data_IF_049831242499
#
_entry.id   IF_049831242499
#
_cell.length_a   1.000
_cell.length_b   1.000
_cell.length_c   1.000
_cell.angle_alpha   90.00
_cell.angle_beta   90.00
_cell.angle_gamma   90.00
#
_symmetry.space_group_name_H-M   'P 1'
#
loop_
_entity.id
_entity.type
_entity.pdbx_description
1 polymer ?
#
# COMPACT_ATOMS: atom_id res chain seq x y z
N UNK A 1 -19.36 -25.14 17.14
CA UNK A 1 -19.99 -24.00 16.20
C UNK A 1 -19.30 -23.32 15.20
N UNK A 2 -19.69 -23.27 14.04
CA UNK A 2 -18.77 -23.12 12.69
C UNK A 2 -18.23 -21.89 13.23
N UNK A 3 -16.62 -22.10 12.59
CA UNK A 3 -15.42 -21.32 11.79
C UNK A 3 -15.80 -20.64 10.90
N UNK A 4 -16.20 -19.33 10.52
CA UNK A 4 -16.57 -19.45 8.85
C UNK A 4 -15.74 -18.24 8.72
N UNK A 5 -14.82 -17.79 7.61
CA UNK A 5 -14.00 -16.67 7.15
C UNK A 5 -14.34 -15.24 7.33
N UNK A 6 -13.48 -15.24 8.15
CA UNK A 6 -13.16 -13.56 8.54
C UNK A 6 -11.40 -13.55 8.00
N UNK A 7 -12.00 -13.15 6.17
CA UNK A 7 -10.40 -12.23 5.80
C UNK A 7 -10.48 -11.42 5.51
N UNK A 8 -9.89 -10.59 6.28
CA UNK A 8 -9.35 -8.92 5.20
C UNK A 8 -9.26 -7.98 7.32
N UNK A 9 -8.34 -8.58 7.75
CA UNK A 9 -7.90 -7.39 8.65
C UNK A 9 -6.64 -6.98 7.49
N UNK A 10 -6.85 -5.48 7.36
CA UNK A 10 -5.90 -4.06 7.70
C UNK A 10 -4.96 -4.55 8.94
N UNK A 11 -3.98 -4.88 8.70
CA UNK A 11 -2.99 -5.07 9.91
C UNK A 11 -2.29 -3.62 10.27
N UNK A 12 -2.82 -3.13 11.16
CA UNK A 12 -2.80 -2.42 12.68
C UNK A 12 -1.05 -2.41 12.38
N UNK A 13 -0.31 -1.31 12.29
CA UNK A 13 1.17 -1.04 12.42
C UNK A 13 1.61 -1.60 14.10
N UNK A 14 1.46 -2.51 14.06
CA UNK A 14 1.67 -3.30 15.71
C UNK A 14 3.52 -2.63 15.89
N UNK A 15 4.48 -2.44 14.96
CA UNK A 15 5.59 -2.18 15.54
C UNK A 15 5.39 -0.50 15.86
N UNK A 16 4.88 -0.06 15.24
CA UNK A 16 4.34 1.56 15.45
C UNK A 16 3.63 1.50 16.90
N UNK A 17 2.73 0.70 16.84
CA UNK A 17 1.76 1.06 18.12
C UNK A 17 2.56 0.99 19.39
N UNK A 18 3.39 -0.45 18.84
CA UNK A 18 4.49 -0.98 20.31
C UNK A 18 5.29 0.11 20.58
N UNK A 19 5.83 0.56 19.37
CA UNK A 19 6.86 1.71 19.66
C UNK A 19 5.80 2.91 20.60
N UNK A 20 5.01 2.83 20.14
CA UNK A 20 3.93 4.35 20.23
C UNK A 20 3.51 3.95 22.12
N UNK A 21 3.49 2.70 22.45
CA UNK A 21 3.07 2.56 23.50
C UNK A 21 4.13 1.81 24.99
N UNK A 22 5.32 1.85 24.34
CA UNK A 22 6.20 2.33 25.01
C UNK A 22 6.97 3.37 25.27
N UNK A 23 6.78 4.58 24.31
CA UNK A 23 7.26 6.04 24.41
C UNK A 23 5.93 6.20 25.74
N UNK A 24 4.60 6.22 25.30
CA UNK A 24 4.07 6.68 26.13
C UNK A 24 3.72 6.56 27.24
N UNK A 25 4.00 5.42 27.68
CA UNK A 25 4.22 4.75 29.16
C UNK A 25 5.71 5.25 29.82
N UNK A 26 7.03 6.02 29.10
CA UNK A 26 8.36 6.24 29.52
C UNK A 26 7.69 7.48 29.74
N UNK A 27 7.00 8.33 28.76
CA UNK A 27 6.67 9.64 29.23
C UNK A 27 6.07 10.13 30.32
N UNK A 28 5.21 9.17 31.00
CA UNK A 28 4.49 9.25 32.07
C UNK A 28 5.23 8.98 33.16
N UNK A 29 6.56 8.26 33.03
CA UNK A 29 6.84 7.31 34.34
C UNK A 29 8.64 8.61 34.73
N UNK A 30 8.95 9.20 34.11
CA UNK A 30 10.11 10.14 34.17
C UNK A 30 10.39 11.22 33.80
N UNK A 31 9.94 12.22 34.40
CA UNK A 31 9.97 12.99 34.65
C UNK A 31 11.78 13.76 34.86
N UNK A 32 12.02 14.24 33.98
CA UNK A 32 13.55 14.82 34.12
C UNK A 32 14.75 14.41 33.75
N UNK A 33 14.89 13.35 33.01
CA UNK A 33 16.02 13.25 32.25
C UNK A 33 16.03 12.99 30.70
N UNK A 34 17.18 13.43 30.71
CA UNK A 34 17.39 13.95 29.25
C UNK A 34 17.80 12.87 27.73
N UNK A 35 17.27 13.19 27.20
CA UNK A 35 16.97 12.30 26.06
C UNK A 35 18.43 11.62 25.21
N UNK A 36 19.36 11.75 26.08
CA UNK A 36 21.01 11.06 25.33
C UNK A 36 21.16 9.56 25.88
N UNK A 37 20.51 9.33 27.02
CA UNK A 37 20.81 7.72 27.57
C UNK A 37 20.21 6.53 27.57
N UNK A 38 19.30 6.43 26.20
CA UNK A 38 18.28 5.48 26.16
C UNK A 38 19.00 5.07 24.91
N UNK A 39 20.35 4.12 24.99
CA UNK A 39 20.64 3.30 23.91
C UNK A 39 19.91 1.72 23.45
N UNK A 40 19.42 1.88 22.18
CA UNK A 40 18.09 0.67 21.97
C UNK A 40 18.59 -0.75 21.83
N UNK A 41 19.78 -1.14 22.47
CA UNK A 41 19.97 -2.86 22.53
C UNK A 41 19.17 -3.22 23.58
N UNK A 42 19.13 -2.64 24.88
CA UNK A 42 17.85 -3.56 25.90
C UNK A 42 16.66 -3.80 25.36
N UNK A 43 16.51 -3.00 24.77
CA UNK A 43 14.90 -2.79 24.09
C UNK A 43 14.68 -3.63 23.70
N UNK A 44 15.49 -3.90 22.28
CA UNK A 44 14.97 -5.51 21.85
C UNK A 44 15.00 -7.08 22.37
N UNK A 45 16.29 -6.65 22.93
CA UNK A 45 16.55 -8.11 24.24
C UNK A 45 15.59 -7.91 24.87
N UNK A 46 14.74 -7.35 25.40
CA UNK A 46 13.36 -7.58 26.32
C UNK A 46 12.44 -7.85 25.50
N UNK A 47 12.09 -7.61 23.99
CA UNK A 47 10.77 -8.08 23.46
C UNK A 47 10.97 -9.06 23.08
N UNK A 48 12.02 -9.61 23.05
CA UNK A 48 12.43 -10.84 22.17
C UNK A 48 12.60 -12.17 23.06
N UNK A 49 12.65 -11.36 24.67
CA UNK A 49 11.96 -12.51 25.73
C UNK A 49 10.39 -12.48 26.51
N UNK A 50 10.06 -11.51 26.36
CA UNK A 50 8.84 -11.27 26.37
C UNK A 50 7.85 -12.34 24.97
N UNK A 51 8.54 -12.05 23.67
CA UNK A 51 7.76 -13.22 22.55
C UNK A 51 7.95 -14.64 23.19
N UNK A 52 9.11 -15.08 23.91
CA UNK A 52 9.56 -16.28 24.01
C UNK A 52 8.44 -16.87 24.96
N UNK A 53 8.33 -15.92 26.21
CA UNK A 53 7.04 -16.53 27.19
C UNK A 53 6.15 -16.86 26.68
N UNK A 54 5.50 -15.60 26.02
CA UNK A 54 4.03 -16.03 25.58
C UNK A 54 3.85 -17.08 24.53
N UNK A 55 4.77 -17.45 23.97
CA UNK A 55 4.50 -18.91 23.05
C UNK A 55 4.70 -20.25 24.18
N UNK A 56 5.29 -20.06 24.76
CA UNK A 56 5.13 -21.06 25.85
C UNK A 56 3.94 -21.61 26.52
N UNK A 57 3.55 -20.09 27.63
CA UNK A 57 2.56 -20.26 27.94
C UNK A 57 1.38 -21.16 26.96
N UNK A 58 1.17 -20.82 25.67
CA UNK A 58 -0.07 -21.57 24.82
C UNK A 58 0.30 -22.94 24.70
N UNK A 59 1.55 -23.51 24.85
CA UNK A 59 2.19 -24.89 24.60
C UNK A 59 1.13 -25.42 25.74
N UNK A 60 1.08 -25.13 27.09
CA UNK A 60 0.99 -25.73 28.43
C UNK A 60 -0.46 -25.84 28.70
N UNK A 61 -1.31 -25.29 28.12
CA UNK A 61 -2.48 -24.62 28.14
C UNK A 61 -3.59 -26.11 26.85
N UNK A 62 -3.09 -26.04 26.17
CA UNK A 62 -3.63 -27.52 24.74
C UNK A 62 -3.76 -29.15 25.86
N UNK A 63 -2.57 -29.33 26.61
CA UNK A 63 -1.84 -30.70 26.78
C UNK A 63 -2.99 -31.32 27.75
N UNK A 64 -4.39 -30.76 28.34
CA UNK A 64 -5.59 -31.44 29.43
C UNK A 64 -7.00 -30.78 29.58
N UNK A 65 -7.64 -31.69 29.11
CA UNK A 65 -9.07 -31.95 28.86
C UNK A 65 -9.48 -33.28 28.09
N UNK A 66 -10.27 -33.99 29.10
CA UNK A 66 -10.78 -35.68 28.17
C UNK A 66 -11.79 -35.43 27.45
N UNK A 67 -12.05 -36.46 27.09
CA UNK A 67 -13.45 -36.57 25.44
C UNK A 67 -14.82 -37.06 26.91
N UNK A 68 -15.64 -36.64 25.64
CA UNK A 68 -16.78 -36.83 26.29
C UNK A 68 -18.06 -37.52 25.22
N UNK A 69 -17.60 -38.98 24.93
CA UNK A 69 -19.28 -38.81 23.85
C UNK A 69 -20.45 -38.21 23.81
N UNK A 70 -21.45 -37.63 22.46
CA UNK A 70 -22.70 -37.98 22.48
C UNK A 70 -23.02 -38.45 20.83
N UNK A 71 -24.06 -39.28 21.49
CA UNK A 71 -24.72 -39.95 19.94
C UNK A 71 -25.97 -39.50 18.48
N UNK A 72 -25.67 -39.74 17.03
CA UNK A 72 -26.25 -39.34 16.89
C UNK A 72 -27.77 -39.94 16.58
N UNK A 73 -28.76 -39.53 15.88
CA UNK A 73 -29.16 -40.12 15.37
C UNK A 73 -30.29 -40.02 14.10
N UNK A 74 -30.76 -40.79 13.28
CA UNK A 74 -30.86 -40.65 11.73
C UNK A 74 -32.32 -40.11 11.32
N UNK A 75 -32.57 -39.37 10.38
CA UNK A 75 -33.68 -39.74 9.20
C UNK A 75 -33.42 -39.36 8.38
N UNK A 76 -34.13 -39.75 7.25
CA UNK A 76 -34.40 -40.04 5.87
C UNK A 76 -35.03 -38.82 5.27
N UNK A 77 -34.82 -38.48 3.49
CA UNK A 77 -35.67 -37.94 2.95
C UNK A 77 -36.87 -38.88 2.19
N UNK A 78 -37.69 -38.40 1.16
CA UNK A 78 -38.75 -38.86 0.53
C UNK A 78 -38.94 -38.31 -0.88
N UNK A 79 -39.56 -38.73 -1.54
CA UNK A 79 -40.01 -38.50 -3.28
C UNK A 79 -41.26 -39.00 -3.31
N UNK A 80 -42.25 -38.52 -4.43
CA UNK A 80 -42.06 -37.89 -5.82
C UNK A 80 -42.60 -36.75 -5.96
N UNK A 81 -42.82 -35.93 -7.13
CA UNK A 81 -43.16 -36.79 -8.69
C UNK A 81 -42.96 -35.54 -9.57
N UNK A 82 -42.68 -35.71 -10.83
CA UNK A 82 -43.13 -36.19 -12.54
C UNK A 82 -44.57 -35.38 -12.72
N UNK A 83 -44.39 -34.45 -13.65
CA UNK A 83 -45.26 -34.96 -14.82
C UNK A 83 -44.53 -34.65 -16.26
N UNK A 84 -44.88 -35.03 -17.32
CA UNK A 84 -44.31 -35.00 -18.33
C UNK A 84 -45.21 -35.34 -19.58
N UNK A 85 -45.69 -34.37 -20.44
CA UNK A 85 -45.99 -34.87 -22.22
C UNK A 85 -45.09 -33.85 -23.29
N UNK A 86 -45.05 -34.67 -23.75
CA UNK A 86 -44.87 -34.03 -25.40
C UNK A 86 -46.34 -33.70 -26.21
N UNK A 87 -46.34 -33.44 -27.08
CA UNK A 87 -45.41 -33.84 -29.07
C UNK A 87 -45.90 -32.59 -30.40
N UNK A 88 -45.04 -32.82 -31.26
CA UNK A 88 -45.43 -32.96 -32.31
C UNK A 88 -46.26 -31.27 -32.85
N UNK A 89 -45.16 -30.72 -33.91
CA UNK A 89 -45.23 -30.86 -35.05
C UNK A 89 -46.34 -30.62 -36.30
N UNK A 90 -46.39 -29.68 -37.36
CA UNK A 90 -47.23 -29.13 -38.41
C UNK A 90 -47.17 -27.76 -39.18
N UNK A 91 -46.48 -27.52 -40.23
CA UNK A 91 -46.57 -26.48 -41.11
C UNK A 91 -47.35 -27.05 -42.74
N UNK A 92 -48.22 -25.89 -43.31
CA UNK A 92 -47.64 -25.30 -44.51
C UNK A 92 -48.15 -24.54 -44.98
N UNK A 93 -47.45 -23.56 -45.72
CA UNK A 93 -47.51 -22.36 -46.94
C UNK A 93 -48.72 -22.04 -46.99
N UNK A 94 -49.21 -20.25 -47.60
CA UNK A 94 -48.77 -20.07 -48.31
C UNK A 94 -48.43 -18.90 -48.76
N UNK A 95 -48.28 -17.97 -50.26
CA UNK A 95 -47.18 -16.13 -50.17
C UNK A 95 -48.04 -15.47 -50.36
N UNK A 96 -47.78 -14.16 -51.04
CA UNK A 96 -47.64 -12.78 -51.89
C UNK A 96 -48.30 -11.75 -50.61
N UNK A 97 -47.98 -10.71 -50.78
CA UNK A 97 -46.67 -10.10 -51.95
C UNK A 97 -46.00 -8.54 -51.71
N UNK A 98 -44.81 -8.17 -52.38
CA UNK A 98 -44.06 -7.02 -52.12
C UNK A 98 -45.00 -5.71 -52.67
N UNK A 99 -44.51 -4.79 -52.52
CA UNK A 99 -43.96 -3.69 -53.24
C UNK A 99 -42.56 -2.81 -52.91
N UNK A 100 -41.58 -2.66 -53.32
CA UNK A 100 -41.04 -1.40 -53.19
C UNK A 100 -41.29 0.12 -53.88
N UNK A 101 -40.37 1.16 -53.18
CA UNK A 101 -39.76 1.98 -53.33
C UNK A 101 -39.00 3.20 -52.78
N UNK A 102 -37.67 3.61 -52.99
CA UNK A 102 -37.14 3.94 -53.05
C UNK A 102 -37.36 5.77 -51.67
N UNK A 103 -36.60 6.13 -50.99
CA UNK A 103 -35.87 7.66 -50.91
C UNK A 103 -34.39 7.22 -50.60
N UNK A 104 -33.53 8.30 -50.81
CA UNK A 104 -32.18 8.69 -50.24
C UNK A 104 -31.35 8.39 -49.03
N UNK A 105 -30.31 8.79 -49.20
CA UNK A 105 -28.90 8.60 -48.52
C UNK A 105 -29.03 9.74 -47.68
N UNK A 106 -28.35 9.94 -46.15
CA UNK A 106 -27.06 10.45 -45.94
C UNK A 106 -26.22 9.83 -44.68
N UNK A 107 -25.04 10.32 -44.16
CA UNK A 107 -24.06 9.43 -44.14
C UNK A 107 -24.03 8.88 -42.74
N UNK A 108 -23.18 8.24 -42.77
CA UNK A 108 -22.88 7.66 -41.44
C UNK A 108 -21.99 8.28 -40.51
N UNK A 109 -21.81 8.75 -39.30
CA UNK A 109 -21.37 9.61 -38.38
C UNK A 109 -19.94 8.85 -38.50
N UNK A 110 -18.64 9.78 -38.46
CA UNK A 110 -17.59 9.19 -38.68
C UNK A 110 -16.93 8.34 -37.07
N UNK A 111 -16.20 7.35 -37.57
CA UNK A 111 -15.58 7.02 -36.47
C UNK A 111 -14.53 7.69 -35.39
N UNK A 112 -15.07 7.92 -34.16
CA UNK A 112 -14.31 8.27 -32.91
C UNK A 112 -12.47 7.68 -32.87
N UNK A 113 -11.87 8.68 -33.05
CA UNK A 113 -10.62 8.16 -33.02
C UNK A 113 -10.23 7.28 -31.96
N UNK A 114 -9.29 5.99 -32.68
CA UNK A 114 -9.37 5.36 -31.45
C UNK A 114 -8.19 5.48 -30.30
N UNK A 115 -8.28 5.03 -29.21
CA UNK A 115 -7.77 5.16 -28.12
C UNK A 115 -6.50 4.35 -28.10
N UNK A 116 -5.13 4.91 -27.94
CA UNK A 116 -4.00 5.11 -28.14
C UNK A 116 -3.99 3.48 -27.04
N UNK A 117 -4.42 2.00 -27.58
CA UNK A 117 -4.23 1.37 -26.73
C UNK A 117 -2.65 0.73 -26.19
N UNK A 118 -2.24 0.88 -25.37
CA UNK A 118 -0.72 0.40 -24.82
C UNK A 118 -0.96 -1.33 -25.14
N UNK A 119 0.21 -1.40 -26.15
CA UNK A 119 0.59 -3.02 -26.23
C UNK A 119 0.95 -3.38 -24.99
N UNK A 120 0.35 -4.50 -24.82
CA UNK A 120 0.54 -5.25 -23.84
C UNK A 120 1.92 -6.00 -24.24
N UNK A 121 2.61 -6.21 -22.65
CA UNK A 121 4.21 -6.59 -23.04
C UNK A 121 3.86 -8.08 -23.06
N UNK A 122 4.26 -8.85 -23.90
CA UNK A 122 4.41 -10.73 -24.05
C UNK A 122 5.39 -11.01 -22.60
N UNK A 123 4.85 -12.28 -22.32
CA UNK A 123 6.12 -13.17 -21.02
C UNK A 123 7.28 -12.56 -21.59
N UNK A 124 8.25 -12.65 -23.06
CA UNK A 124 9.71 -12.62 -23.06
C UNK A 124 10.00 -10.98 -22.87
N UNK A 125 8.72 -10.02 -23.24
CA UNK A 125 9.61 -8.51 -22.86
C UNK A 125 9.54 -8.11 -21.59
N UNK A 126 8.78 -8.72 -21.03
CA UNK A 126 8.85 -8.98 -19.18
C UNK A 126 10.11 -9.51 -18.58
N UNK A 127 10.33 -10.33 -19.60
CA UNK A 127 11.61 -11.37 -18.89
C UNK A 127 12.75 -10.52 -18.97
N UNK A 128 13.12 -9.83 -20.07
CA UNK A 128 13.93 -9.21 -20.51
C UNK A 128 14.25 -7.86 -19.72
N UNK A 129 12.95 -7.33 -19.70
CA UNK A 129 13.09 -6.58 -18.58
C UNK A 129 13.23 -6.16 -17.02
N UNK A 130 12.78 -7.64 -16.47
CA UNK A 130 13.66 -7.92 -15.59
C UNK A 130 15.20 -7.93 -15.28
N UNK A 131 15.66 -8.50 -16.76
CA UNK A 131 17.21 -9.24 -16.88
C UNK A 131 17.80 -7.88 -16.90
N UNK A 132 17.28 -6.87 -17.74
CA UNK A 132 17.41 -5.81 -17.69
C UNK A 132 17.69 -4.69 -16.28
N UNK A 133 16.83 -4.84 -15.52
CA UNK A 133 16.93 -4.38 -14.01
C UNK A 133 18.00 -5.24 -12.92
N UNK A 134 17.96 -6.62 -13.04
CA UNK A 134 19.12 -7.21 -12.60
C UNK A 134 20.48 -6.95 -13.24
N UNK A 135 20.70 -6.70 -14.25
CA UNK A 135 21.86 -6.09 -14.50
C UNK A 135 22.35 -4.75 -14.39
N UNK A 136 21.38 -3.91 -14.18
CA UNK A 136 21.45 -2.45 -13.98
C UNK A 136 21.88 -2.53 -12.37
N UNK A 137 21.36 -3.43 -11.41
CA UNK A 137 21.63 -3.41 -9.95
C UNK A 137 22.83 -4.13 -9.61
N UNK A 138 23.30 -5.07 -10.32
CA UNK A 138 24.52 -5.40 -10.58
C UNK A 138 25.99 -4.20 -10.72
N UNK A 139 25.47 -4.18 -12.09
CA UNK A 139 26.71 -3.20 -12.63
C UNK A 139 26.64 -1.48 -11.09
N UNK A 140 25.66 -1.24 -10.98
CA UNK A 140 25.63 -0.45 -9.75
C UNK A 140 26.27 -0.84 -8.23
N UNK A 141 25.95 -2.04 -7.52
CA UNK A 141 26.54 -2.54 -6.80
C UNK A 141 27.75 -2.57 -6.72
N UNK A 142 28.61 -3.40 -8.42
CA UNK A 142 29.85 -2.92 -8.74
C UNK A 142 30.94 -2.45 -8.48
N UNK A 143 30.28 -0.98 -8.37
CA UNK A 143 30.27 0.81 -8.81
C UNK A 143 30.55 0.78 -7.18
N UNK A 144 29.39 0.74 -6.75
CA UNK A 144 29.61 0.94 -4.64
C UNK A 144 30.08 -0.28 -3.76
N UNK A 145 31.06 -0.90 -4.23
CA UNK A 145 31.32 -2.17 -3.71
C UNK A 145 31.66 -2.23 -2.35
N UNK A 146 32.43 -1.04 -1.80
CA UNK A 146 32.84 -0.73 -0.49
C UNK A 146 32.09 0.50 -0.15
N UNK A 147 30.89 0.99 -0.41
CA UNK A 147 30.30 2.28 0.25
C UNK A 147 30.04 1.82 1.57
N UNK A 148 30.09 2.52 2.07
CA UNK A 148 29.95 2.77 3.13
C UNK A 148 28.10 3.08 3.95
N UNK A 149 27.81 3.24 2.75
CA UNK A 149 26.39 4.26 2.73
C UNK A 149 25.13 3.23 2.64
N UNK A 150 25.27 2.05 1.77
CA UNK A 150 25.03 0.43 2.61
C UNK A 150 24.59 0.39 4.09
N UNK A 151 23.56 0.59 4.72
CA UNK A 151 23.00 -0.15 6.26
C UNK A 151 23.14 -1.70 5.58
N UNK A 152 23.69 -2.46 6.77
CA UNK A 152 23.73 -3.79 7.13
C UNK A 152 23.26 -4.58 7.84
N UNK A 153 21.43 -4.18 7.64
CA UNK A 153 20.64 -4.48 8.09
C UNK A 153 19.94 -5.66 7.26
N UNK A 154 19.79 -6.88 7.94
CA UNK A 154 19.58 -8.14 7.79
C UNK A 154 18.13 -7.74 7.17
N UNK A 155 17.59 -8.39 5.95
CA UNK A 155 16.41 -8.50 5.56
C UNK A 155 15.46 -9.55 6.27
N UNK A 156 13.88 -9.06 6.58
CA UNK A 156 13.30 -10.04 7.15
C UNK A 156 12.33 -10.32 5.47
N UNK A 157 12.26 -11.69 5.35
CA UNK A 157 11.85 -12.17 3.79
C UNK A 157 10.71 -12.77 4.15
N UNK A 158 9.92 -12.20 3.25
CA UNK A 158 8.82 -13.55 3.19
C UNK A 158 9.11 -14.76 2.63
N UNK A 159 8.87 -15.89 3.01
CA UNK A 159 8.82 -16.91 2.60
C UNK A 159 7.77 -17.57 2.09
N UNK A 160 7.63 -18.40 0.43
CA UNK A 160 6.69 -18.84 0.39
C UNK A 160 7.66 -20.45 -0.35
N UNK A 161 7.71 -21.34 0.36
CA UNK A 161 7.93 -22.86 -0.47
C UNK A 161 7.29 -23.24 -1.36
N UNK A 162 7.49 -24.03 -2.07
CA UNK A 162 6.89 -24.35 -2.89
C UNK A 162 7.01 -25.96 -3.95
N UNK A 163 6.81 -25.77 -5.00
CA UNK A 163 7.27 -27.63 -5.58
C UNK A 163 8.34 -27.76 -5.81
N UNK A 164 8.62 -29.41 -5.72
CA UNK A 164 10.23 -29.82 -6.87
C UNK A 164 11.15 -29.20 -5.83
N UNK A 165 11.49 -28.69 -4.88
CA UNK A 165 11.97 -27.77 -3.75
C UNK A 165 12.63 -26.42 -4.70
N UNK A 166 11.79 -25.86 -4.83
CA UNK A 166 12.05 -24.62 -5.24
C UNK A 166 11.08 -23.47 -3.45
N UNK A 167 12.07 -22.51 -3.51
CA UNK A 167 11.24 -21.76 -2.78
C UNK A 167 10.83 -20.48 -3.20
N UNK A 168 10.16 -19.55 -3.11
CA UNK A 168 10.33 -17.77 -3.22
C UNK A 168 10.37 -16.96 -2.10
N UNK A 169 11.14 -16.19 -1.79
CA UNK A 169 11.53 -15.10 -1.13
C UNK A 169 11.26 -13.59 -1.66
N UNK A 170 10.71 -12.83 -0.84
CA UNK A 170 10.04 -11.41 -0.76
C UNK A 170 10.66 -10.97 0.11
N UNK A 171 11.26 -9.69 -0.07
CA UNK A 171 11.85 -8.66 0.49
C UNK A 171 10.77 -7.33 0.59
N UNK A 172 9.72 -7.65 1.37
CA UNK A 172 9.23 -6.26 1.75
C UNK A 172 9.46 -5.00 1.64
N UNK A 173 9.84 -4.04 1.18
CA UNK A 173 9.99 -2.36 1.16
C UNK A 173 8.54 -1.88 1.30
N UNK A 174 8.70 -1.29 2.35
CA UNK A 174 7.72 -0.57 2.71
C UNK A 174 7.29 0.58 1.63
N UNK A 175 5.94 0.79 1.16
CA UNK A 175 5.79 1.85 0.23
C UNK A 175 5.56 1.44 -1.02
N UNK A 176 6.12 0.58 -1.30
CA UNK A 176 6.07 -0.33 -2.78
C UNK A 176 5.17 -1.23 -3.20
N UNK A 177 4.37 -1.33 -2.63
CA UNK A 177 3.09 -2.58 -2.40
C UNK A 177 3.16 -3.64 -1.87
N UNK A 178 4.24 -3.52 -0.32
CA UNK A 178 4.60 -4.29 0.78
C UNK A 178 2.88 -5.31 1.00
N UNK A 179 2.09 -4.23 1.28
CA UNK A 179 1.19 -4.70 1.68
C UNK A 179 0.10 -5.91 0.55
N UNK A 180 0.26 -5.56 -0.66
CA UNK A 180 -0.53 -6.48 -1.72
C UNK A 180 0.00 -7.21 -1.74
N UNK A 181 1.40 -7.83 -1.65
CA UNK A 181 1.95 -8.97 -2.10
C UNK A 181 1.83 -9.75 -0.78
N UNK A 182 1.95 -8.86 0.44
CA UNK A 182 1.04 -10.08 1.71
C UNK A 182 -0.22 -10.88 1.45
N UNK A 183 -1.29 -10.46 0.52
CA UNK A 183 -2.34 -10.24 0.15
C UNK A 183 -2.49 -11.29 -0.80
N UNK A 184 -1.70 -11.19 -2.02
CA UNK A 184 -1.25 -11.93 -2.84
C UNK A 184 -0.49 -13.32 -2.33
N UNK A 185 0.60 -13.38 -1.52
CA UNK A 185 1.05 -14.32 -0.97
C UNK A 185 0.03 -15.27 -0.18
N UNK A 186 -0.85 -14.67 0.69
CA UNK A 186 -2.20 -14.94 1.04
C UNK A 186 -3.14 -16.34 0.02
N UNK A 187 -2.90 -15.48 -0.60
CA UNK A 187 -3.95 -15.96 -2.09
C UNK A 187 -3.34 -17.36 -2.84
N UNK A 188 -2.09 -17.26 -2.34
CA UNK A 188 -0.95 -18.83 -3.45
C UNK A 188 -1.15 -19.64 -2.55
N UNK A 189 -0.81 -19.41 -1.03
CA UNK A 189 -0.74 -19.87 -0.14
C UNK A 189 -1.88 -21.40 0.05
N UNK A 190 -3.15 -20.20 -0.34
CA UNK A 190 -4.79 -21.06 -0.38
C UNK A 190 -4.86 -22.21 -1.50
N UNK A 191 -4.36 -21.57 -2.45
CA UNK A 191 -4.20 -22.10 -4.17
C UNK A 191 -3.19 -23.55 -4.01
N UNK A 192 -2.03 -23.26 -3.01
CA UNK A 192 -1.48 -24.86 -2.63
C UNK A 192 -2.11 -25.58 -1.81
N UNK A 193 -2.50 -25.03 -0.76
CA UNK A 193 -3.39 -25.90 0.27
C UNK A 193 -4.70 -26.24 -0.34
N UNK A 194 -5.27 -25.89 -0.93
CA UNK A 194 -6.39 -25.95 -1.73
C UNK A 194 -6.01 -27.58 -2.90
N UNK A 195 -4.92 -27.45 -3.69
CA UNK A 195 -4.17 -28.53 -4.69
C UNK A 195 -4.17 -29.89 -3.54
N UNK A 196 -3.99 -30.18 -2.57
CA UNK A 196 -3.70 -31.23 -1.55
C UNK A 196 -2.02 -31.21 -2.32
N UNK A 197 -1.71 -30.03 -1.73
CA UNK A 197 -0.02 -29.83 -2.10
C UNK A 197 0.87 -29.65 -0.75
N UNK A 198 1.28 -30.34 -0.48
CA UNK A 198 2.40 -30.68 1.25
C UNK A 198 3.51 -29.68 1.07
N UNK A 199 3.98 -28.68 1.75
CA UNK A 199 5.08 -28.14 2.16
C UNK A 199 6.23 -29.01 2.40
N UNK A 200 7.14 -29.48 1.21
CA UNK A 200 8.09 -30.39 1.80
C UNK A 200 9.39 -29.30 1.38
N UNK A 201 10.04 -28.36 2.35
CA UNK A 201 11.15 -28.15 2.36
C UNK A 201 12.17 -29.53 2.55
N UNK A 202 12.81 -29.45 1.38
CA UNK A 202 14.26 -29.63 0.96
C UNK A 202 15.45 -29.34 1.36
N UNK A 203 16.72 -29.94 1.59
CA UNK A 203 17.53 -28.85 1.85
C UNK A 203 18.07 -28.55 0.21
N UNK A 204 18.67 -27.65 -0.21
CA UNK A 204 19.51 -27.18 -1.51
C UNK A 204 18.11 -26.78 -2.64
N UNK A 205 17.00 -26.35 -1.69
CA UNK A 205 16.11 -25.78 -2.52
C UNK A 205 16.18 -24.54 -3.02
N UNK A 206 15.81 -25.05 -4.34
CA UNK A 206 15.87 -23.46 -5.64
C UNK A 206 15.25 -21.84 -5.22
N UNK A 207 16.34 -21.42 -4.81
CA UNK A 207 15.30 -19.93 -4.20
C UNK A 207 14.98 -18.96 -5.50
N UNK A 208 14.36 -18.53 -5.76
CA UNK A 208 13.54 -17.55 -6.11
C UNK A 208 13.58 -16.08 -5.19
N UNK A 209 14.53 -15.51 -5.22
CA UNK A 209 14.37 -14.07 -4.45
C UNK A 209 13.84 -12.98 -5.54
N UNK A 210 12.91 -11.79 -4.83
CA UNK A 210 12.26 -11.25 -5.55
C UNK A 210 12.01 -9.97 -4.89
N UNK A 211 11.59 -8.17 -5.12
CA UNK A 211 11.31 -7.11 -4.68
C UNK A 211 10.81 -6.34 -5.43
N UNK A 212 10.07 -5.39 -4.71
CA UNK A 212 9.30 -4.53 -5.42
C UNK A 212 10.04 -3.22 -5.12
N UNK A 213 10.53 -2.40 -5.91
CA UNK A 213 11.00 -0.93 -5.62
C UNK A 213 9.86 0.25 -6.51
N UNK A 214 10.16 1.49 -6.05
CA UNK A 214 9.47 2.38 -6.25
C UNK A 214 10.40 3.97 -6.63
N UNK A 215 9.76 4.63 -7.71
CA UNK A 215 10.77 5.70 -7.97
C UNK A 215 10.67 6.36 -6.48
N UNK A 216 11.76 7.36 -6.18
CA UNK A 216 12.26 7.18 -4.66
C UNK A 216 11.39 8.57 -4.04
N UNK A 217 11.25 9.94 -4.71
CA UNK A 217 10.12 10.93 -4.81
C UNK A 217 8.30 10.72 -4.57
N UNK A 218 8.02 10.15 -4.96
CA UNK A 218 6.77 9.23 -5.43
C UNK A 218 6.79 8.17 -3.95
N UNK A 219 7.57 7.56 -3.38
CA UNK A 219 7.87 6.83 -2.36
C UNK A 219 7.97 7.45 -1.33
N UNK A 220 8.30 8.84 -1.13
CA UNK A 220 8.72 9.31 -0.02
C UNK A 220 6.97 10.22 0.05
N UNK A 221 6.46 11.04 -0.82
CA UNK A 221 5.33 11.43 -0.83
C UNK A 221 3.90 10.27 -0.67
N UNK A 222 4.26 9.08 -0.82
CA UNK A 222 3.80 7.92 -0.16
C UNK A 222 3.80 7.92 1.15
N UNK A 223 5.20 7.68 2.01
CA UNK A 223 5.21 7.91 3.20
C UNK A 223 4.20 8.81 3.49
N UNK A 224 4.37 10.46 3.74
CA UNK A 224 3.86 11.55 4.01
C UNK A 224 2.41 11.06 4.33
N UNK A 225 1.72 11.11 2.88
CA UNK A 225 0.48 10.88 2.56
C UNK A 225 -0.51 9.94 3.50
N UNK A 226 0.13 9.13 3.75
CA UNK A 226 -0.17 7.83 4.15
C UNK A 226 -0.01 7.80 6.03
N UNK A 227 1.01 8.51 6.17
CA UNK A 227 1.13 8.61 7.76
C UNK A 227 1.49 9.92 8.20
N UNK A 228 1.81 10.76 7.97
CA UNK A 228 1.41 11.96 8.44
C UNK A 228 0.12 13.18 8.09
N UNK A 229 -0.43 13.03 6.76
CA UNK A 229 -1.46 13.51 6.21
C UNK A 229 -2.93 13.57 6.64
N UNK A 230 -2.89 12.15 6.74
CA UNK A 230 -3.73 10.52 7.19
C UNK A 230 -4.24 11.16 8.48
N UNK A 231 -5.23 10.80 9.14
CA UNK A 231 -5.90 11.24 10.60
C UNK A 231 -4.85 10.04 11.33
N UNK A 232 -3.72 9.91 11.28
CA UNK A 232 -2.53 8.62 12.04
C UNK A 232 -2.38 9.38 12.97
N UNK A 233 -3.11 9.91 14.07
CA UNK A 233 -2.49 10.11 15.56
C UNK A 233 -1.13 9.21 15.91
N UNK A 234 -1.01 8.66 15.57
CA UNK A 234 0.48 7.44 16.29
C UNK A 234 1.70 8.11 15.64
N UNK A 235 1.62 8.26 14.27
CA UNK A 235 2.57 8.85 13.56
C UNK A 235 2.61 10.13 13.71
N UNK A 236 1.45 11.18 13.66
CA UNK A 236 1.70 12.54 14.33
C UNK A 236 2.29 12.31 16.43
N UNK A 237 2.08 11.63 16.84
CA UNK A 237 2.71 11.53 18.16
C UNK A 237 4.32 10.82 18.27
N UNK A 238 4.51 10.28 17.43
CA UNK A 238 6.24 9.74 17.23
C UNK A 238 6.74 10.64 16.94
N UNK A 239 6.53 10.98 15.27
CA UNK A 239 7.40 11.64 14.26
C UNK A 239 6.85 12.80 14.77
N UNK A 240 5.43 13.47 14.34
CA UNK A 240 5.37 14.83 13.87
C UNK A 240 5.44 15.69 14.84
N UNK A 241 5.67 15.35 16.37
CA UNK A 241 6.30 16.27 17.25
C UNK A 241 7.44 17.02 16.87
N UNK A 242 8.23 15.41 16.82
CA UNK A 242 9.45 15.92 16.21
C UNK A 242 9.62 16.71 15.63
N UNK A 243 8.76 16.91 14.19
CA UNK A 243 9.43 17.72 13.40
C UNK A 243 8.80 19.26 13.47
N UNK A 244 7.69 19.17 14.25
CA UNK A 244 7.00 19.90 14.35
C UNK A 244 8.25 21.04 15.45
N UNK A 245 8.59 20.59 16.69
CA UNK A 245 9.05 20.89 17.65
C UNK A 245 10.72 21.67 16.93
N UNK A 246 11.53 20.42 16.16
CA UNK A 246 12.83 20.83 15.31
C UNK A 246 12.64 21.64 14.37
N UNK A 247 11.74 22.10 13.63
CA UNK A 247 11.71 22.67 12.41
C UNK A 247 10.40 23.91 12.04
N UNK A 248 9.85 23.72 12.90
CA UNK A 248 8.60 24.76 12.76
C UNK A 248 8.77 25.91 14.01
N UNK A 249 9.02 27.16 13.28
CA UNK A 249 8.71 28.57 14.37
C UNK A 249 7.64 28.61 14.93
N UNK A 250 7.84 28.91 15.86
CA UNK A 250 6.08 29.95 16.40
C UNK A 250 4.99 29.13 16.54
N UNK A 251 5.43 27.41 17.03
CA UNK A 251 4.61 26.46 17.11
C UNK A 251 3.55 26.59 17.87
N UNK A 252 1.91 26.07 17.66
CA UNK A 252 1.25 26.05 18.79
C UNK A 252 1.47 25.39 19.89
N UNK A 253 0.87 24.96 21.00
CA UNK A 253 0.72 24.34 21.98
C UNK A 253 0.09 23.28 21.24
N UNK A 254 -1.22 23.09 20.47
CA UNK A 254 -1.23 21.81 19.95
C UNK A 254 -0.66 21.42 18.81
N UNK A 255 0.19 21.99 18.06
CA UNK A 255 1.16 21.62 17.04
C UNK A 255 2.15 20.87 17.79
N UNK A 256 2.55 21.63 19.13
CA UNK A 256 3.51 20.81 19.71
C UNK A 256 2.74 19.36 20.46
N UNK A 257 1.73 19.27 20.82
CA UNK A 257 1.32 18.20 21.43
C UNK A 257 0.72 16.98 20.79
N UNK A 258 0.06 17.59 19.64
CA UNK A 258 -0.24 16.12 18.55
C UNK A 258 0.85 15.85 17.74
N UNK A 259 1.18 16.92 16.58
CA UNK A 259 2.31 16.67 15.65
C UNK A 259 1.17 16.11 14.55
N UNK A 260 0.16 16.98 14.11
CA UNK A 260 -1.05 15.89 13.26
C UNK A 260 -1.05 16.95 11.65
N UNK A 261 -0.35 18.08 12.38
CA UNK A 261 -0.85 19.30 11.42
C UNK A 261 0.80 19.68 10.66
N UNK A 262 2.01 18.75 10.53
CA UNK A 262 2.85 18.90 9.55
C UNK A 262 2.97 18.92 8.47
N UNK A 263 3.72 19.84 7.61
CA UNK A 263 3.39 20.28 5.97
C UNK A 263 4.54 19.30 5.44
N UNK A 264 4.67 18.85 4.26
CA UNK A 264 5.15 18.25 3.26
C UNK A 264 6.88 18.46 3.31
N UNK A 265 7.05 19.66 3.48
CA UNK A 265 8.43 20.70 3.78
C UNK A 265 8.90 20.48 4.97
N UNK A 266 8.39 20.37 6.57
CA UNK A 266 8.48 20.13 7.45
C UNK A 266 9.08 18.45 7.44
N UNK A 267 8.76 17.39 6.75
CA UNK A 267 8.58 16.43 6.82
C UNK A 267 10.27 15.72 5.54
N UNK A 268 9.53 16.74 4.65
CA UNK A 268 11.32 16.79 3.86
C UNK A 268 12.60 17.39 5.01
N UNK A 269 12.49 17.81 5.87
CA UNK A 269 13.34 18.73 6.77
C UNK A 269 13.86 17.19 7.95
N UNK A 270 13.08 16.43 8.22
CA UNK A 270 13.39 15.24 8.38
C UNK A 270 13.81 14.11 8.28
N UNK A 271 13.51 14.06 6.82
CA UNK A 271 13.84 12.57 6.32
C UNK A 271 15.27 13.46 5.84
N UNK A 272 15.81 14.37 5.71
CA UNK A 272 17.72 14.74 5.25
C UNK A 272 17.83 15.04 6.76
N UNK A 273 17.60 15.64 8.04
CA UNK A 273 17.90 15.53 9.27
C UNK A 273 18.51 13.69 9.72
N UNK A 274 17.42 12.99 9.85
CA UNK A 274 17.78 11.03 10.19
C UNK A 274 18.50 10.44 8.85
N UNK A 275 18.54 11.44 7.94
CA UNK A 275 19.26 10.68 7.21
C UNK A 275 20.77 10.54 7.56
N UNK A 276 21.37 12.18 7.45
CA UNK A 276 22.38 13.14 7.65
C UNK A 276 22.95 12.07 9.04
N UNK A 277 22.09 12.28 10.36
CA UNK A 277 22.65 11.88 11.57
C UNK A 277 22.59 10.38 12.01
N UNK A 278 22.29 9.89 10.71
CA UNK A 278 21.98 8.09 11.05
C UNK A 278 21.25 7.74 12.50
N UNK A 279 20.64 8.36 13.11
CA UNK A 279 19.87 8.30 14.64
C UNK A 279 18.92 7.64 14.47
N UNK A 280 19.54 6.16 14.89
CA UNK A 280 18.60 4.85 14.51
C UNK A 280 17.18 4.98 15.30
N UNK A 281 16.96 5.85 16.64
CA UNK A 281 15.89 5.86 16.83
C UNK A 281 14.36 6.62 16.24
N UNK A 282 14.59 7.26 14.95
CA UNK A 282 13.66 8.48 14.59
C UNK A 282 13.67 7.65 12.72
N UNK A 283 14.35 6.80 12.46
CA UNK A 283 14.22 6.23 10.98
C UNK A 283 13.58 4.95 10.90
N UNK A 284 12.11 5.58 10.34
CA UNK A 284 11.17 4.67 10.46
C UNK A 284 11.29 3.95 8.97
N UNK A 285 10.61 2.51 8.50
CA UNK A 285 11.00 2.05 7.41
C UNK A 285 10.01 2.84 6.35
N UNK A 286 8.81 3.29 6.84
CA UNK A 286 7.74 4.04 5.52
C UNK A 286 8.86 5.22 4.62
N UNK A 287 9.46 5.62 5.35
CA UNK A 287 10.20 7.01 5.13
C UNK A 287 11.67 6.64 4.67
N UNK A 288 13.03 5.68 5.42
CA UNK A 288 13.93 5.50 4.62
C UNK A 288 14.15 5.28 3.05
N UNK A 289 15.36 5.15 2.99
CA UNK A 289 15.68 4.57 1.51
C UNK A 289 15.76 3.54 0.93
N UNK A 290 15.00 3.10 -0.23
CA UNK A 290 14.72 1.91 -1.02
C UNK A 290 15.72 1.23 -0.51
N UNK A 291 17.28 1.53 -0.72
CA UNK A 291 18.46 0.55 -0.19
C UNK A 291 18.47 0.38 1.15
N UNK A 292 17.59 0.89 2.17
CA UNK A 292 18.45 0.34 3.10
C UNK A 292 17.08 -0.88 3.91
N UNK A 293 15.96 -1.18 3.02
CA UNK A 293 15.12 -2.01 3.02
C UNK A 293 16.00 -3.65 3.01
N UNK A 294 16.85 -3.84 1.90
CA UNK A 294 17.06 -5.14 1.78
C UNK A 294 18.64 -5.14 1.45
N UNK A 295 19.31 -6.53 1.70
CA UNK A 295 20.74 -6.16 1.05
C UNK A 295 21.02 -6.68 -0.17
N UNK A 296 20.33 -5.69 -1.55
CA UNK A 296 20.52 -5.58 -2.86
C UNK A 296 21.88 -5.99 -3.58
N UNK A 297 23.03 -5.97 -2.92
CA UNK A 297 24.35 -6.25 -2.88
C UNK A 297 24.74 -7.54 -3.04
N UNK A 298 24.66 -7.93 -1.68
CA UNK A 298 24.57 -9.33 -1.08
C UNK A 298 23.67 -10.34 -1.37
N UNK A 299 22.71 -10.15 -1.57
CA UNK A 299 21.63 -11.22 -2.27
C UNK A 299 21.15 -10.78 -3.59
N UNK A 300 20.94 -11.89 -4.48
CA UNK A 300 21.04 -12.23 -5.80
C UNK A 300 20.07 -12.21 -6.10
N UNK A 301 18.88 -11.26 -5.84
CA UNK A 301 17.49 -10.49 -6.36
C UNK A 301 17.38 -10.86 -7.76
N UNK A 302 16.95 -12.09 -8.18
CA UNK A 302 16.48 -12.38 -9.73
C UNK A 302 15.51 -11.87 -10.33
N UNK A 303 14.00 -11.09 -9.91
CA UNK A 303 13.05 -10.11 -10.17
C UNK A 303 13.09 -9.52 -9.23
N UNK A 304 13.20 -7.87 -9.64
CA UNK A 304 12.94 -6.45 -9.01
C UNK A 304 12.17 -5.88 -9.89
N UNK A 305 10.77 -6.17 -9.30
CA UNK A 305 9.37 -5.25 -9.91
C UNK A 305 9.63 -3.87 -9.26
N UNK A 306 8.93 -2.65 -10.82
CA UNK A 306 8.71 -1.51 -9.96
C UNK A 306 6.79 -1.13 -9.97
N UNK A 307 6.66 -0.38 -9.28
CA UNK A 307 5.38 -0.02 -8.32
C UNK A 307 4.51 0.28 -9.70
N UNK A 308 5.21 1.25 -10.71
CA UNK A 308 4.40 1.40 -12.04
C UNK A 308 4.43 0.65 -12.97
N UNK A 309 5.04 -0.87 -13.03
CA UNK A 309 4.70 -1.78 -13.41
C UNK A 309 4.14 -3.13 -12.67
N UNK A 310 4.00 -3.02 -11.67
CA UNK A 310 3.19 -3.72 -10.42
C UNK A 310 2.35 -4.53 -11.27
N UNK A 311 1.04 -4.66 -12.15
CA UNK A 311 0.43 -5.35 -12.49
C UNK A 311 0.63 -6.56 -13.41
N UNK A 312 1.57 -5.96 -14.39
CA UNK A 312 2.29 -6.74 -15.25
C UNK A 312 3.80 -7.57 -13.85
N UNK A 313 4.75 -6.84 -13.78
CA UNK A 313 5.66 -7.44 -12.71
C UNK A 313 5.26 -8.74 -11.71
N UNK A 314 3.92 -8.54 -11.03
CA UNK A 314 3.10 -9.40 -10.37
C UNK A 314 2.37 -10.69 -10.93
N UNK A 315 1.80 -10.87 -12.23
CA UNK A 315 1.21 -11.93 -12.86
C UNK A 315 2.58 -12.34 -13.82
N UNK A 316 3.56 -11.85 -14.23
CA UNK A 316 5.23 -12.37 -14.34
C UNK A 316 5.77 -13.12 -13.16
N UNK A 317 6.10 -13.02 -11.61
CA UNK A 317 6.39 -13.67 -10.66
C UNK A 317 5.72 -14.48 -10.52
N UNK A 318 4.04 -14.41 -10.58
CA UNK A 318 3.36 -15.53 -9.95
C UNK A 318 3.28 -17.11 -11.30
N UNK A 319 3.42 -16.78 -12.67
CA UNK A 319 3.53 -17.58 -13.19
C UNK A 319 5.32 -18.45 -13.39
N UNK A 320 6.61 -17.60 -13.32
CA UNK A 320 7.36 -18.19 -12.80
C UNK A 320 7.83 -19.05 -11.40
N UNK A 321 7.00 -18.64 -10.88
CA UNK A 321 6.68 -19.78 -9.15
C UNK A 321 5.50 -20.61 -9.77
N UNK A 322 4.60 -20.87 -11.15
CA UNK A 322 4.13 -21.85 -11.36
C UNK A 322 2.60 -21.84 -10.70
N UNK A 323 2.05 -20.40 -9.83
CA UNK A 323 1.15 -20.40 -9.21
C UNK A 323 -0.38 -19.92 -10.45
N UNK A 324 -1.17 -20.41 -10.54
CA UNK A 324 -2.39 -20.24 -11.37
C UNK A 324 -3.30 -19.41 -11.14
N UNK A 325 -2.86 -18.57 -9.57
CA UNK A 325 -3.26 -17.16 -8.98
C UNK A 325 -2.95 -16.37 -10.62
N UNK A 326 -4.18 -15.72 -10.45
CA UNK A 326 -4.25 -14.48 -11.78
C UNK A 326 -4.49 -13.34 -10.64
N UNK A 327 -3.79 -12.55 -10.58
CA UNK A 327 -3.51 -10.81 -9.93
C UNK A 327 -4.59 -10.02 -10.82
N UNK A 328 -5.50 -9.85 -10.54
CA UNK A 328 -6.72 -8.94 -11.44
C UNK A 328 -7.00 -7.80 -10.01
N UNK A 329 -7.02 -7.94 -8.78
CA UNK A 329 -7.78 -6.71 -8.03
C UNK A 329 -7.27 -5.35 -7.96
N UNK A 330 -8.48 -4.62 -8.05
CA UNK A 330 -7.96 -3.24 -7.73
C UNK A 330 -8.72 -2.90 -6.39
N UNK A 331 -7.64 -2.57 -5.94
CA UNK A 331 -7.97 -2.31 -4.52
C UNK A 331 -8.58 -0.65 -4.09
N UNK A 332 -9.01 -0.02 -5.06
CA UNK A 332 -9.67 1.25 -4.72
C UNK A 332 -10.26 1.60 -3.82
N UNK A 333 -11.54 0.40 -3.75
CA UNK A 333 -12.79 -0.21 -2.85
C UNK A 333 -12.01 -0.25 -1.59
N UNK A 334 -11.60 -1.47 -1.75
CA UNK A 334 -11.17 -1.52 -0.53
C UNK A 334 -10.21 -0.71 0.33
N UNK A 335 -9.35 0.06 -0.11
CA UNK A 335 -8.72 0.92 0.54
C UNK A 335 -9.95 2.19 0.97
N UNK A 336 -11.15 2.51 0.45
CA UNK A 336 -11.51 3.45 1.05
C UNK A 336 -11.99 2.94 1.77
N UNK A 337 -13.04 1.34 2.21
CA UNK A 337 -13.27 0.70 3.51
C UNK A 337 -12.23 0.63 4.41
N UNK A 338 -10.98 0.31 4.18
CA UNK A 338 -9.76 -0.05 5.63
C UNK A 338 -9.70 1.32 5.93
N UNK A 339 -9.01 2.40 5.14
CA UNK A 339 -9.07 3.40 5.81
C UNK A 339 -10.36 4.24 6.85
N UNK A 340 -11.47 4.28 5.96
CA UNK A 340 -12.61 4.70 6.77
C UNK A 340 -12.67 3.99 8.10
N UNK A 341 -12.71 2.95 8.08
CA UNK A 341 -12.58 1.57 9.35
C UNK A 341 -11.26 2.12 9.85
N UNK A 342 -10.74 2.03 9.67
CA UNK A 342 -9.20 2.57 10.83
C UNK A 342 -9.23 3.69 11.15
N UNK A 343 -9.64 5.12 10.52
CA UNK A 343 -9.70 6.76 11.00
C UNK A 343 -11.02 6.62 11.98
N UNK A 344 -11.92 6.77 10.72
CA UNK A 344 -13.43 7.27 11.67
C UNK A 344 -13.89 6.09 12.77
N UNK A 345 -13.30 5.11 12.86
CA UNK A 345 -14.18 4.19 13.68
C UNK A 345 -12.81 3.02 14.80
N UNK A 346 -11.91 2.85 14.26
CA UNK A 346 -10.71 1.83 15.48
C UNK A 346 -9.98 3.31 15.89
N UNK A 347 -9.81 4.16 15.07
CA UNK A 347 -8.69 5.39 15.83
C UNK A 347 -9.51 6.47 16.03
N UNK A 348 -10.49 6.90 15.99
CA UNK A 348 -11.74 8.02 16.35
C UNK A 348 -11.12 8.63 17.65
N UNK A 349 -11.38 7.56 18.58
CA UNK A 349 -11.21 8.15 20.36
C UNK A 349 -9.73 9.00 20.32
N UNK A 350 -8.69 8.65 19.88
CA UNK A 350 -7.23 9.36 19.27
C UNK A 350 -7.23 10.12 18.77
N UNK A 351 -7.91 10.29 17.35
CA UNK A 351 -8.19 11.05 16.18
C UNK A 351 -9.06 12.60 16.92
N UNK A 352 -9.88 12.48 17.77
CA UNK A 352 -10.86 13.53 17.51
C UNK A 352 -9.43 14.23 19.28
N UNK A 353 -8.79 13.52 19.68
CA UNK A 353 -7.84 14.50 20.63
C UNK A 353 -7.43 15.80 20.07
N UNK A 354 -6.90 15.64 19.54
CA UNK A 354 -5.92 16.65 17.67
C UNK A 354 -6.25 16.95 16.84
N UNK A 355 -7.68 16.78 16.20
CA UNK A 355 -8.49 17.25 15.38
C UNK A 355 -9.78 17.30 15.24
N UNK A 356 -10.54 18.05 14.65
CA UNK A 356 -12.06 17.98 14.46
C UNK A 356 -12.33 16.36 13.54
N UNK A 357 -14.09 15.88 13.85
CA UNK A 357 -13.89 14.53 12.69
C UNK A 357 -14.39 15.40 11.38
N UNK A 358 -14.58 16.37 11.17
CA UNK A 358 -14.63 17.12 9.82
C UNK A 358 -13.34 17.44 9.08
N UNK A 359 -12.23 17.72 10.15
CA UNK A 359 -10.41 17.70 8.98
C UNK A 359 -10.22 16.23 9.49
N UNK A 360 -10.39 15.75 10.00
CA UNK A 360 -10.24 14.28 9.85
C UNK A 360 -11.08 13.71 8.50
N UNK A 361 -11.99 13.43 8.14
CA UNK A 361 -12.79 13.77 6.73
C UNK A 361 -12.09 14.03 5.83
N UNK A 362 -12.20 15.01 5.83
CA UNK A 362 -11.51 15.88 4.38
C UNK A 362 -9.72 15.49 4.21
N UNK A 363 -9.19 14.90 5.21
CA UNK A 363 -8.01 14.73 5.32
C UNK A 363 -8.16 13.61 4.78
N UNK A 364 -8.38 12.57 5.24
CA UNK A 364 -9.36 11.20 4.04
C UNK A 364 -9.76 11.43 2.48
N UNK A 365 -10.62 12.26 2.36
CA UNK A 365 -11.19 12.15 1.29
C UNK A 365 -9.56 13.29 0.31
N UNK A 366 -9.40 13.90 0.83
CA UNK A 366 -8.15 14.38 -0.16
C UNK A 366 -6.72 13.47 -0.22
N UNK A 367 -6.63 12.38 1.18
CA UNK A 367 -5.73 11.36 0.68
C UNK A 367 -6.32 10.56 -0.53
N UNK A 368 -7.28 10.02 -0.43
CA UNK A 368 -8.00 9.56 -2.26
C UNK A 368 -7.59 9.91 -3.46
N UNK A 369 -8.26 11.70 -3.46
CA UNK A 369 -7.62 12.54 -4.91
C UNK A 369 -6.26 12.27 -4.80
N UNK A 370 -5.62 12.63 -3.43
CA UNK A 370 -3.74 12.51 -3.95
C UNK A 370 -3.29 10.53 -4.96
N UNK A 371 -4.38 9.88 -3.79
CA UNK A 371 -3.76 8.52 -4.27
C UNK A 371 -4.91 7.81 -6.08
N UNK A 372 -5.26 9.38 -6.89
CA UNK A 372 -6.05 8.78 -7.38
C UNK A 372 -7.37 8.11 -7.35
N UNK A 373 -7.37 7.50 -6.15
CA UNK A 373 -9.06 6.77 -6.39
C UNK A 373 -10.09 7.50 -6.54
N UNK A 374 -10.19 9.04 -5.87
CA UNK A 374 -11.29 10.09 -6.24
C UNK A 374 -10.97 10.71 -7.42
N UNK A 375 -12.13 10.89 -7.81
CA UNK A 375 -11.69 11.98 -9.46
C UNK A 375 -11.41 13.75 -8.43
N UNK A 376 -10.33 14.73 -9.04
CA UNK A 376 -9.89 15.89 -8.29
C UNK A 376 -11.18 16.96 -8.24
N UNK A 377 -12.12 16.90 -9.04
CA UNK A 377 -13.17 17.15 -9.52
C UNK A 377 -14.49 16.77 -8.11
N UNK A 378 -14.25 15.64 -7.46
CA UNK A 378 -15.42 15.48 -6.54
C UNK A 378 -15.41 15.81 -5.04
N UNK A 379 -16.53 16.79 -4.76
CA UNK A 379 -16.46 17.77 -3.46
C UNK A 379 -16.60 16.59 -2.48
N UNK A 380 -16.17 17.31 -1.76
CA UNK A 380 -16.39 16.37 -0.12
C UNK A 380 -17.83 17.01 0.49
N UNK A 381 -18.79 15.67 0.30
CA UNK A 381 -19.97 15.17 0.33
C UNK A 381 -21.01 16.03 2.26
N UNK A 382 -19.96 16.06 2.70
CA UNK A 382 -20.42 16.60 4.53
C UNK A 382 -20.65 18.02 4.49
N UNK A 383 -21.62 18.73 5.43
CA UNK A 383 -21.78 19.53 5.54
C UNK A 383 -21.08 19.68 7.14
N UNK A 384 -20.38 21.11 7.53
CA UNK A 384 -20.11 20.60 9.16
C UNK A 384 -21.10 20.01 9.91
N UNK A 385 -21.77 20.30 10.29
CA UNK A 385 -22.72 19.83 11.07
C UNK A 385 -22.97 18.09 10.89
N UNK A 386 -23.23 17.67 9.50
CA UNK A 386 -22.89 16.40 9.00
C UNK A 386 -21.73 15.64 9.49
N UNK A 387 -20.85 16.51 9.76
CA UNK A 387 -19.87 15.36 10.45
C UNK A 387 -19.18 15.66 11.75
N UNK A 388 -20.21 16.37 13.22
CA UNK A 388 -19.83 16.29 13.93
C UNK A 388 -20.12 14.49 14.35
N UNK A 389 -21.56 14.06 13.89
CA UNK A 389 -22.05 12.21 14.21
C UNK A 389 -21.39 11.60 13.37
N UNK A 390 -20.53 11.85 11.95
CA UNK A 390 -20.43 11.16 10.92
C UNK A 390 -20.03 9.51 11.26
N UNK A 391 -20.53 9.06 10.89
CA UNK A 391 -20.61 7.31 11.05
C UNK A 391 -19.45 6.86 9.76
N UNK A 392 -18.39 5.63 10.22
CA UNK A 392 -17.66 5.73 8.93
C UNK A 392 -18.00 4.93 7.75
N UNK A 393 -18.98 4.22 8.12
CA UNK A 393 -20.23 3.58 7.06
C UNK A 393 -20.93 4.56 6.44
N UNK A 394 -21.21 5.63 6.62
CA UNK A 394 -21.61 6.92 5.83
C UNK A 394 -20.53 7.83 4.77
N UNK A 395 -19.67 7.60 5.50
CA UNK A 395 -18.02 8.05 4.83
C UNK A 395 -17.65 7.46 3.63
N UNK A 396 -17.51 5.85 4.28
CA UNK A 396 -17.35 4.41 3.11
C UNK A 396 -18.63 4.66 2.08
N UNK A 397 -19.63 4.83 2.38
CA UNK A 397 -21.13 4.62 1.66
C UNK A 397 -20.67 5.97 0.37
N UNK A 398 -20.82 7.11 0.94
CA UNK A 398 -20.31 8.62 0.22
C UNK A 398 -18.83 8.49 -0.66
N UNK A 399 -18.00 7.87 0.06
CA UNK A 399 -16.77 7.85 -1.11
C UNK A 399 -16.59 6.66 -1.99
N UNK A 400 -17.70 5.92 -1.99
CA UNK A 400 -17.60 4.57 -3.23
C UNK A 400 -18.81 5.31 -4.46
N UNK A 401 -19.75 6.13 -3.81
CA UNK A 401 -19.97 6.54 -5.06
C UNK A 401 -19.33 7.82 -5.61
N UNK A 402 -18.83 8.38 -5.18
CA UNK A 402 -17.82 9.26 -5.60
C UNK A 402 -17.26 8.51 -6.50
N UNK A 403 -16.42 7.46 -6.17
CA UNK A 403 -15.61 6.31 -6.61
C UNK A 403 -16.12 5.81 -7.92
N UNK A 404 -17.52 5.56 -8.20
CA UNK A 404 -18.17 5.15 -9.58
C UNK A 404 -18.52 6.40 -10.29
N UNK A 405 -18.63 7.52 -9.65
CA UNK A 405 -19.00 9.05 -10.36
C UNK A 405 -16.97 9.16 -10.98
N UNK A 406 -16.26 8.59 -10.50
CA UNK A 406 -15.08 9.15 -11.02
C UNK A 406 -14.70 8.35 -12.44
N UNK A 407 -13.72 9.37 -12.89
CA UNK A 407 -13.32 9.18 -14.00
C UNK A 407 -12.07 8.23 -14.24
N UNK A 408 -12.53 7.28 -15.59
CA UNK A 408 -11.40 6.41 -15.94
C UNK A 408 -10.35 6.59 -14.70
N UNK A 409 -9.44 5.54 -14.19
CA UNK A 409 -8.16 5.09 -13.70
C UNK A 409 -7.14 5.63 -14.38
N UNK A 410 -7.18 5.66 -16.13
CA UNK A 410 -6.03 6.25 -16.93
C UNK A 410 -5.82 8.16 -16.45
N UNK A 411 -7.20 8.45 -16.31
CA UNK A 411 -7.25 9.83 -16.19
C UNK A 411 -6.56 10.51 -14.75
N UNK A 412 -7.49 9.54 -13.94
CA UNK A 412 -7.61 10.04 -12.18
C UNK A 412 -6.01 9.26 -11.58
N UNK A 413 -5.35 8.51 -12.69
CA UNK A 413 -3.16 8.20 -12.52
C UNK A 413 -2.99 9.00 -12.64
N UNK A 414 -3.46 10.28 -12.82
CA UNK A 414 -2.42 11.80 -13.48
C UNK A 414 -2.48 12.63 -12.35
N UNK A 415 -3.56 12.82 -11.27
CA UNK A 415 -3.48 13.30 -9.94
C UNK A 415 -2.21 13.08 -8.93
N UNK A 416 -1.43 11.65 -9.39
CA UNK A 416 -0.17 11.61 -7.94
C UNK A 416 0.86 12.63 -9.00
N UNK A 417 0.84 12.65 -10.17
CA UNK A 417 1.76 13.51 -10.36
C UNK A 417 1.53 15.18 -10.39
N UNK A 418 0.23 15.52 -10.66
CA UNK A 418 0.15 16.87 -9.75
C UNK A 418 0.19 17.01 -8.30
N UNK A 419 -0.46 16.28 -7.47
CA UNK A 419 0.08 16.13 -6.32
C UNK A 419 1.74 16.31 -6.03
N UNK A 420 2.20 15.43 -6.56
CA UNK A 420 3.78 15.36 -6.35
C UNK A 420 4.31 16.65 -6.71
N UNK A 421 4.13 17.46 -7.65
CA UNK A 421 4.10 18.89 -8.07
C UNK A 421 4.02 19.88 -7.36
N UNK A 422 2.52 19.72 -6.70
CA UNK A 422 2.59 20.90 -5.41
C UNK A 422 2.73 20.28 -4.22
N UNK A 423 2.91 19.27 -3.98
CA UNK A 423 4.02 19.01 -2.35
C UNK A 423 5.79 19.38 -3.08
N UNK A 424 6.17 19.18 -3.96
CA UNK A 424 7.35 19.31 -4.18
C UNK A 424 7.36 21.19 -4.30
N UNK A 425 6.73 21.44 -5.14
CA UNK A 425 6.59 22.87 -5.18
C UNK A 425 6.79 23.53 -3.84
N UNK A 426 6.12 23.06 -2.90
CA UNK A 426 6.51 23.99 -1.19
C UNK A 426 7.93 23.55 -0.57
N UNK A 427 8.58 22.53 -1.24
CA UNK A 427 10.10 22.53 -0.81
C UNK A 427 11.11 23.39 -1.39
N UNK A 428 11.69 23.73 -0.50
CA UNK A 428 13.40 24.58 -0.78
C UNK A 428 14.20 24.00 -2.11
N UNK A 429 14.47 24.89 -2.47
CA UNK A 429 15.22 23.99 -3.88
C UNK A 429 16.53 23.55 -3.30
N UNK A 430 17.37 23.55 -2.22
CA UNK A 430 18.30 23.57 -1.35
C UNK A 430 18.08 21.98 -0.80
N UNK A 431 16.64 22.32 -0.11
CA UNK A 431 16.23 20.66 0.66
C UNK A 431 16.01 19.67 -0.53
N UNK A 432 15.25 20.41 -1.72
CA UNK A 432 15.29 19.18 -2.75
C UNK A 432 16.49 18.65 -3.56
N UNK A 433 17.85 19.43 -3.49
CA UNK A 433 18.64 18.81 -4.01
C UNK A 433 19.21 18.25 -2.97
N UNK A 434 19.48 18.05 -1.17
CA UNK A 434 19.70 17.47 -0.80
C UNK A 434 19.20 16.07 -0.23
N UNK A 435 17.66 16.04 -0.99
CA UNK A 435 16.89 14.80 -0.53
C UNK A 435 17.19 13.83 -2.07
N UNK A 436 17.85 14.33 -3.49
CA UNK A 436 18.57 14.01 -4.08
C UNK A 436 20.13 13.42 -4.25
N UNK A 437 21.13 13.86 -3.33
CA UNK A 437 21.81 13.62 -2.82
C UNK A 437 22.00 12.11 -2.00
N UNK A 438 21.01 12.27 -1.11
CA UNK A 438 20.47 11.46 0.07
C UNK A 438 19.91 9.98 -0.84
N UNK A 439 19.22 10.13 -2.13
CA UNK A 439 18.57 8.80 -2.46
C UNK A 439 19.42 8.42 -4.12
N UNK A 440 20.74 8.89 -3.80
CA UNK A 440 21.31 8.70 -5.24
C UNK A 440 21.36 7.05 -5.79
N UNK A 441 22.09 6.48 -4.52
CA UNK A 441 21.68 4.60 -4.75
C UNK A 441 20.79 4.53 -5.16
N UNK A 442 19.54 4.72 -4.83
CA UNK A 442 18.26 4.39 -5.40
C UNK A 442 18.00 4.90 -6.60
N UNK A 443 18.49 5.64 -7.00
CA UNK A 443 18.46 6.41 -8.76
C UNK A 443 18.86 5.36 -9.51
N UNK A 444 20.04 5.08 -8.71
CA UNK A 444 21.23 4.13 -9.52
C UNK A 444 20.54 2.66 -9.50
N UNK A 445 21.00 2.18 -8.58
CA UNK A 445 20.50 0.50 -8.44
C UNK A 445 19.17 0.36 -9.33
N UNK A 446 18.32 1.13 -9.41
CA UNK A 446 16.99 1.09 -9.71
C UNK A 446 17.04 1.49 -11.02
N UNK A 447 17.42 2.54 -11.37
CA UNK A 447 17.43 3.57 -12.54
C UNK A 447 16.47 4.29 -12.73
N UNK A 448 15.80 5.09 -12.28
CA UNK A 448 15.12 6.15 -11.52
C UNK A 448 15.63 7.16 -12.04
N UNK A 449 14.73 8.37 -12.81
CA UNK A 449 15.48 9.86 -12.89
C UNK A 449 16.03 10.50 -11.46
N UNK A 450 17.01 11.09 -11.42
CA UNK A 450 16.96 11.86 -10.19
C UNK A 450 16.92 13.32 -10.31
N UNK A 451 16.05 13.44 -11.33
CA UNK A 451 15.77 15.19 -11.54
C UNK A 451 14.62 15.22 -12.42
N UNK A 452 13.26 14.69 -12.06
CA UNK A 452 12.15 14.44 -12.96
C UNK A 452 11.01 15.98 -12.89
N UNK A 453 10.29 16.27 -13.21
CA UNK A 453 9.95 16.99 -13.78
C UNK A 453 8.80 17.31 -12.79
N UNK A 454 8.61 16.62 -12.19
CA UNK A 454 7.87 16.26 -11.13
C UNK A 454 8.55 17.19 -10.22
N UNK A 455 9.70 17.36 -9.67
CA UNK A 455 10.42 17.59 -7.99
C UNK A 455 11.72 18.71 -8.75
N UNK A 456 11.93 18.95 -9.97
CA UNK A 456 12.72 19.95 -10.48
C UNK A 456 12.03 20.63 -11.62
N UNK A 457 11.05 20.95 -11.23
CA UNK A 457 10.17 21.72 -12.73
C UNK A 457 11.26 22.59 -13.50
N UNK A 458 11.03 22.49 -15.13
CA UNK A 458 12.07 23.58 -15.63
C UNK A 458 11.11 24.88 -15.50
N UNK A 459 9.93 24.86 -15.40
CA UNK A 459 8.78 26.43 -15.17
C UNK A 459 8.68 26.32 -13.70
N UNK A 460 8.08 27.14 -13.80
CA UNK A 460 7.84 27.33 -12.07
C UNK A 460 6.38 26.77 -11.91
N UNK A 461 6.29 26.54 -10.69
CA UNK A 461 4.74 25.93 -10.50
C UNK A 461 3.85 26.85 -10.27
N UNK A 462 2.57 26.60 -11.22
CA UNK A 462 1.13 27.34 -10.79
C UNK A 462 0.26 26.82 -10.13
N UNK A 463 0.00 26.92 -9.36
CA UNK A 463 -0.82 26.99 -8.23
C UNK A 463 -2.45 27.08 -8.83
N UNK A 464 -3.09 25.90 -8.72
CA UNK A 464 -4.74 25.98 -9.04
C UNK A 464 -5.26 26.78 -7.98
N UNK A 465 -5.66 27.69 -8.47
CA UNK A 465 -6.36 28.82 -7.45
C UNK A 465 -7.85 27.66 -6.48
N UNK A 466 -7.91 27.37 -7.60
CA UNK A 466 -9.27 26.76 -7.31
C UNK A 466 -9.34 25.15 -6.27
N UNK A 467 -8.54 24.40 -6.36
CA UNK A 467 -8.19 23.36 -5.67
C UNK A 467 -6.74 23.35 -5.46
N UNK A 468 -6.46 22.76 -3.94
CA UNK A 468 -5.56 21.96 -3.55
C UNK A 468 -5.15 20.97 -2.77
N UNK A 469 -4.14 19.80 -3.09
CA UNK A 469 -4.03 18.32 -2.73
C UNK A 469 -3.51 18.24 -1.10
N UNK A 470 -3.31 19.40 -0.56
CA UNK A 470 -2.86 19.53 0.85
C UNK A 470 -3.12 20.75 1.58
N UNK A 471 -4.01 21.71 1.35
CA UNK A 471 -5.34 22.11 1.92
C UNK A 471 -6.25 21.69 2.20
N UNK A 472 -6.43 21.43 3.24
CA UNK A 472 -7.62 20.58 3.55
C UNK A 472 -9.17 21.03 3.28
N UNK A 473 -9.33 22.27 3.37
CA UNK A 473 -10.39 22.98 3.50
C UNK A 473 -10.96 23.46 2.41
N UNK A 474 -10.14 24.08 1.10
CA UNK A 474 -10.14 24.83 0.04
C UNK A 474 -10.15 23.53 -0.81
#
# INVERSE_FOLDING_TARGET
LTESSVGGFGAVDVDGMVKAAVLDKMADTTPGLQAEELSPMWLRDRLQKTLASVVDEKSDKEAGKPARQQQQPSRSLPQSHKIVEKTEQGTPKHDQKAPEKQTDSKPKPDAKPSSSTKKRLSFEEIGQRFEKRRRRLESACQRHKNSSEFNKLKPIFMNLPLYHNVSAKYCPIEKTSSWTWRGVLGSVREELREQGRPYLMGEGAKEILYTFTREPYSRLLSGYADKLFNPNTAFGWIYGKFMVTHFRKNATQNSIVCGNDVTFPEFVKYFIHVQKQHTSSYRDGHFIPTHDHCDFCNIPYKYIGHQSTFLEDTNYILQVINSTFRYKKNYDAEAIDDYSTLYLKRLRPRVVKCMTLDEAARRLWKSFKIRGILSKNQPFPFTLEQTQDLMHFDFTRAAMEAYTKSEPKSVRGKQREEAMREAFASVPLEDRLEVKQLLHLDFELFGFDPEPDTVFPKEPYKRDPNFSYFDVFN
#
